data_IF_618234456398
#
_entry.id   IF_618234456398
#
_cell.length_a   1.000
_cell.length_b   1.000
_cell.length_c   1.000
_cell.angle_alpha   90.00
_cell.angle_beta   90.00
_cell.angle_gamma   90.00
#
_symmetry.space_group_name_H-M   'P 1'
#
loop_
_entity.id
_entity.type
_entity.pdbx_description
1 polymer ?
#
# COMPACT_ATOMS: atom_id res chain seq x y z
N UNK A 1 -33.68 67.90 -33.30
CA UNK A 1 -32.42 67.82 -33.83
C UNK A 1 -32.15 67.16 -32.05
N UNK A 2 -32.53 68.04 -31.05
CA UNK A 2 -31.64 68.09 -29.95
C UNK A 2 -32.28 66.49 -29.04
N UNK A 3 -33.75 66.50 -29.24
CA UNK A 3 -34.01 65.20 -28.60
C UNK A 3 -33.20 64.07 -28.74
N UNK A 4 -33.06 63.82 -30.23
CA UNK A 4 -32.41 62.33 -30.14
C UNK A 4 -30.90 62.16 -29.86
N UNK A 5 -30.58 63.36 -29.64
CA UNK A 5 -29.09 63.07 -28.79
C UNK A 5 -28.82 63.30 -27.31
N UNK A 6 -30.17 63.47 -26.61
CA UNK A 6 -30.62 63.40 -25.14
C UNK A 6 -30.68 61.94 -25.23
N UNK A 7 -31.53 61.39 -26.18
CA UNK A 7 -32.36 60.14 -26.04
C UNK A 7 -30.65 59.01 -26.33
N UNK A 8 -30.07 59.21 -26.93
CA UNK A 8 -28.68 58.74 -27.58
C UNK A 8 -27.89 58.60 -26.33
N UNK A 9 -27.59 59.85 -25.86
CA UNK A 9 -26.81 59.73 -24.37
C UNK A 9 -27.42 58.91 -23.24
N UNK A 10 -28.96 58.92 -22.88
CA UNK A 10 -29.31 58.23 -22.26
C UNK A 10 -29.29 56.21 -22.17
N UNK A 11 -29.25 56.36 -23.69
CA UNK A 11 -29.12 54.63 -23.64
C UNK A 11 -27.79 54.09 -23.82
N UNK A 12 -26.55 55.25 -23.69
CA UNK A 12 -25.47 54.92 -23.98
C UNK A 12 -24.72 54.38 -22.17
N UNK A 13 -26.02 55.47 -21.38
CA UNK A 13 -25.70 55.20 -19.97
C UNK A 13 -26.17 54.09 -19.36
N UNK A 14 -26.86 53.98 -20.19
CA UNK A 14 -27.98 52.47 -19.61
C UNK A 14 -27.31 51.39 -19.52
N UNK A 15 -26.70 50.86 -21.14
CA UNK A 15 -25.72 49.66 -21.34
C UNK A 15 -24.68 49.68 -20.19
N UNK A 16 -23.88 51.23 -20.25
CA UNK A 16 -22.60 50.59 -19.58
C UNK A 16 -23.00 50.74 -17.76
N UNK A 17 -24.42 50.96 -17.51
CA UNK A 17 -24.80 50.01 -16.40
C UNK A 17 -25.45 49.21 -16.05
N UNK A 18 -25.56 48.42 -16.94
CA UNK A 18 -26.06 47.01 -17.38
C UNK A 18 -25.38 46.07 -17.73
N UNK A 19 -24.04 46.98 -18.11
CA UNK A 19 -22.82 45.47 -18.10
C UNK A 19 -21.85 45.80 -17.00
N UNK A 20 -22.12 46.90 -16.26
CA UNK A 20 -21.15 46.92 -15.08
C UNK A 20 -21.80 45.70 -13.83
N UNK A 21 -23.51 46.22 -13.75
CA UNK A 21 -24.56 44.86 -13.05
C UNK A 21 -23.67 43.62 -13.56
N UNK A 22 -24.01 43.22 -14.82
CA UNK A 22 -23.67 42.02 -14.71
C UNK A 22 -22.19 40.96 -14.20
N UNK A 23 -21.41 42.33 -14.38
CA UNK A 23 -19.93 41.84 -14.38
C UNK A 23 -20.43 42.11 -12.46
N UNK A 24 -20.68 42.43 -12.15
CA UNK A 24 -20.98 42.93 -10.46
C UNK A 24 -21.77 41.25 -9.99
N UNK A 25 -22.60 40.66 -10.58
CA UNK A 25 -23.30 39.72 -10.58
C UNK A 25 -22.48 38.29 -11.05
N UNK A 26 -21.78 38.32 -11.41
CA UNK A 26 -20.48 37.22 -11.92
C UNK A 26 -19.79 36.62 -10.72
N UNK A 27 -19.56 38.22 -10.01
CA UNK A 27 -18.34 37.91 -8.98
C UNK A 27 -18.99 37.82 -7.64
N UNK A 28 -20.45 37.70 -7.49
CA UNK A 28 -21.36 37.43 -5.90
C UNK A 28 -22.32 36.01 -6.16
N UNK A 29 -21.54 35.32 -6.90
CA UNK A 29 -21.67 33.58 -6.55
C UNK A 29 -20.67 33.04 -5.73
N UNK A 30 -21.63 33.79 -4.29
CA UNK A 30 -20.36 33.47 -2.71
C UNK A 30 -20.65 31.89 -3.29
N UNK A 31 -19.41 31.24 -3.12
CA UNK A 31 -19.16 29.39 -3.32
C UNK A 31 -19.23 29.75 -1.57
N UNK A 32 -20.34 28.97 -0.98
CA UNK A 32 -20.68 27.97 -0.22
C UNK A 32 -19.02 27.57 -0.31
N UNK A 33 -18.20 28.13 0.73
CA UNK A 33 -16.80 27.40 0.94
C UNK A 33 -17.02 26.34 2.19
N UNK A 34 -17.15 24.97 1.56
CA UNK A 34 -17.73 23.39 2.35
C UNK A 34 -15.78 23.73 2.68
N UNK A 35 -15.65 23.22 4.35
CA UNK A 35 -14.73 23.05 4.93
C UNK A 35 -15.08 21.30 4.66
N UNK A 36 -13.51 20.94 4.64
CA UNK A 36 -13.16 19.41 4.69
C UNK A 36 -13.37 18.64 6.54
N UNK A 37 -14.21 17.67 5.72
CA UNK A 37 -13.99 16.80 7.56
C UNK A 37 -13.12 16.55 8.10
N UNK A 38 -12.80 17.34 9.50
CA UNK A 38 -12.12 17.44 10.65
C UNK A 38 -12.22 15.47 10.77
N UNK A 39 -10.71 14.97 10.51
CA UNK A 39 -10.80 13.83 11.32
C UNK A 39 -9.44 13.45 12.32
N UNK A 40 -10.39 12.89 13.73
CA UNK A 40 -9.64 12.94 15.10
C UNK A 40 -8.92 12.04 14.70
N UNK A 41 -8.00 11.81 15.67
CA UNK A 41 -6.67 10.75 15.50
C UNK A 41 -7.41 9.39 15.74
N UNK A 42 -8.65 8.92 16.28
CA UNK A 42 -9.43 7.94 16.50
C UNK A 42 -10.17 7.12 14.86
N UNK A 43 -10.31 8.33 14.30
CA UNK A 43 -11.37 8.17 13.25
C UNK A 43 -10.84 8.12 11.88
N UNK A 44 -9.51 7.73 11.74
CA UNK A 44 -8.89 7.16 10.42
C UNK A 44 -8.97 5.49 10.40
N UNK A 45 -10.18 5.55 9.22
CA UNK A 45 -10.55 4.28 9.31
C UNK A 45 -9.29 3.75 8.42
N UNK A 46 -8.09 2.88 8.89
CA UNK A 46 -7.41 2.17 8.36
C UNK A 46 -8.00 1.57 7.23
N UNK A 47 -7.46 1.39 6.43
CA UNK A 47 -7.55 -0.04 5.42
C UNK A 47 -6.51 -0.46 5.29
N UNK A 48 -6.51 -1.79 4.88
CA UNK A 48 -5.38 -2.70 4.92
C UNK A 48 -5.53 -2.79 3.25
N UNK A 49 -3.67 -2.57 3.15
CA UNK A 49 -3.45 -2.05 1.38
C UNK A 49 -4.45 -3.05 0.36
N UNK A 50 -4.77 -2.91 -0.87
CA UNK A 50 -5.10 -3.99 -1.53
C UNK A 50 -4.28 -5.16 -2.24
N UNK A 51 -4.86 -5.96 -2.24
CA UNK A 51 -4.33 -7.01 -2.88
C UNK A 51 -2.78 -7.10 -4.14
N UNK A 52 -3.60 -6.05 -4.98
CA UNK A 52 -2.17 -5.81 -6.02
C UNK A 52 -1.48 -5.39 -5.67
N UNK A 53 -0.93 -4.68 -4.31
CA UNK A 53 -0.25 -3.50 -3.97
C UNK A 53 1.11 -4.66 -3.26
N UNK A 54 2.13 -3.80 -3.35
CA UNK A 54 3.77 -3.76 -2.60
C UNK A 54 3.40 -3.99 -1.32
N UNK A 55 2.85 -3.60 -0.35
CA UNK A 55 2.45 -3.31 0.77
C UNK A 55 1.45 -4.63 1.19
N UNK A 56 0.48 -5.29 0.18
CA UNK A 56 0.00 -5.95 0.91
C UNK A 56 0.50 -7.31 1.54
N UNK A 57 -0.12 -7.98 2.64
CA UNK A 57 0.18 -8.75 3.84
C UNK A 57 1.35 -7.86 4.60
N UNK A 58 1.88 -6.46 4.89
CA UNK A 58 2.66 -6.12 5.42
C UNK A 58 1.59 -5.47 7.02
N UNK A 59 2.45 -5.88 8.23
CA UNK A 59 2.13 -4.95 9.29
C UNK A 59 1.08 -3.88 9.32
N UNK A 60 0.01 -3.38 9.82
CA UNK A 60 -0.69 -2.37 10.48
C UNK A 60 -0.55 -1.73 11.78
N UNK A 61 0.65 -2.35 12.22
CA UNK A 61 1.11 -1.67 13.51
C UNK A 61 2.06 -0.16 13.29
N UNK A 62 2.20 0.42 12.30
CA UNK A 62 2.22 1.48 12.03
C UNK A 62 1.65 2.34 12.53
N UNK A 63 2.19 3.72 13.04
CA UNK A 63 1.31 4.83 13.28
C UNK A 63 1.17 6.02 12.12
N UNK A 64 0.13 5.97 12.01
CA UNK A 64 -0.42 7.27 11.07
C UNK A 64 -1.37 8.11 12.32
N UNK A 65 -0.91 9.67 11.77
CA UNK A 65 -1.07 10.95 12.60
C UNK A 65 -1.70 11.76 11.23
N UNK A 66 -2.29 12.55 11.93
CA UNK A 66 -3.00 13.63 11.48
C UNK A 66 -3.24 14.80 11.66
N UNK A 67 -2.78 15.93 11.20
CA UNK A 67 -2.67 17.69 11.54
C UNK A 67 -3.29 18.40 10.67
N UNK A 68 -4.42 19.25 11.35
CA UNK A 68 -4.92 19.80 10.47
C UNK A 68 -5.29 21.13 11.27
N UNK A 69 -5.53 22.50 10.82
CA UNK A 69 -6.66 23.68 11.35
C UNK A 69 -7.77 22.94 12.08
N UNK A 70 -8.15 23.71 13.52
CA UNK A 70 -9.00 23.57 14.13
C UNK A 70 -10.33 23.89 13.53
N UNK A 71 -10.03 24.98 12.35
CA UNK A 71 -11.16 25.69 11.95
C UNK A 71 -11.15 25.78 10.55
N UNK A 72 -11.85 25.09 9.91
CA UNK A 72 -12.07 24.85 8.42
C UNK A 72 -11.08 24.34 7.68
N UNK A 73 -10.57 23.37 7.90
CA UNK A 73 -8.99 23.07 7.53
C UNK A 73 -8.74 23.25 6.04
N UNK A 74 -7.63 24.08 5.87
CA UNK A 74 -7.39 24.11 4.01
C UNK A 74 -6.60 23.00 3.57
N UNK A 75 -6.05 22.03 4.13
CA UNK A 75 -4.60 21.40 4.39
C UNK A 75 -4.29 20.67 5.34
N UNK A 76 -4.35 19.70 5.50
CA UNK A 76 -3.58 18.98 6.26
C UNK A 76 -2.31 17.72 6.32
N UNK A 77 -1.66 17.30 7.14
CA UNK A 77 -0.82 16.86 6.92
C UNK A 77 -1.12 15.41 7.28
N UNK A 78 -0.90 14.04 6.78
CA UNK A 78 -0.90 12.68 6.96
C UNK A 78 0.75 11.87 7.11
N UNK A 79 0.58 12.00 8.71
CA UNK A 79 2.43 11.07 9.15
C UNK A 79 1.97 9.37 9.17
N UNK A 80 2.94 8.28 8.32
CA UNK A 80 3.07 7.45 8.52
C UNK A 80 3.94 6.80 9.20
N UNK A 81 4.64 6.56 10.54
CA UNK A 81 5.86 6.01 11.29
C UNK A 81 5.63 4.84 11.36
N UNK A 82 6.84 4.07 11.40
CA UNK A 82 7.12 2.48 11.91
C UNK A 82 7.15 3.16 13.57
N UNK A 83 6.45 1.90 13.82
CA UNK A 83 6.34 1.24 15.11
C UNK A 83 7.64 1.08 15.95
N UNK A 84 8.15 2.40 16.65
CA UNK A 84 9.51 2.36 17.26
C UNK A 84 9.64 0.87 18.36
N UNK A 85 8.78 -0.03 18.66
CA UNK A 85 8.94 -1.18 19.33
C UNK A 85 8.90 -2.75 18.50
N UNK A 86 8.96 -2.13 17.10
CA UNK A 86 8.95 -3.36 15.99
C UNK A 86 10.41 -3.02 15.41
N UNK A 87 11.23 -4.54 14.86
CA UNK A 87 12.07 -4.65 13.85
C UNK A 87 11.53 -3.95 12.18
N UNK A 88 10.74 -3.23 12.14
CA UNK A 88 10.34 -2.93 10.93
C UNK A 88 11.81 -1.88 10.32
N UNK A 89 11.75 -1.89 8.90
CA UNK A 89 12.61 -1.32 8.41
C UNK A 89 12.23 -0.09 7.40
N UNK A 90 10.97 -0.23 6.98
CA UNK A 90 10.40 0.68 6.56
C UNK A 90 9.07 0.75 6.16
N UNK A 91 8.62 2.38 6.53
CA UNK A 91 7.16 2.42 6.34
C UNK A 91 6.87 2.48 4.76
N UNK A 92 5.18 2.46 4.54
CA UNK A 92 4.72 3.18 3.22
C UNK A 92 2.89 3.55 3.67
N UNK A 93 2.59 4.18 3.16
CA UNK A 93 1.38 5.32 3.08
C UNK A 93 1.04 4.90 1.56
N UNK A 94 -0.14 4.60 1.47
CA UNK A 94 -0.98 4.51 0.45
C UNK A 94 -2.21 5.13 0.90
N UNK A 95 -2.33 5.55 -0.76
CA UNK A 95 -3.61 7.08 -0.38
C UNK A 95 -5.11 6.01 -1.60
N UNK A 96 -6.22 6.18 -1.56
CA UNK A 96 -6.63 4.90 -1.92
C UNK A 96 -8.21 5.88 -2.31
N UNK A 97 -8.94 5.30 -3.77
CA UNK A 97 -9.67 6.13 -4.22
C UNK A 97 -11.01 5.25 -3.78
N UNK A 98 -12.26 5.58 -3.65
CA UNK A 98 -13.40 5.05 -4.12
C UNK A 98 -13.86 2.99 -4.70
N UNK A 99 -12.80 2.89 -5.58
CA UNK A 99 -12.56 1.74 -6.61
C UNK A 99 -11.80 1.41 -5.84
N UNK A 100 -11.20 1.60 -4.21
CA UNK A 100 -9.85 0.85 -4.56
C UNK A 100 -8.75 0.46 -4.99
N UNK A 101 -8.75 1.49 -5.69
CA UNK A 101 -7.18 1.95 -6.76
C UNK A 101 -6.64 2.74 -5.88
N UNK A 102 -4.85 2.30 -5.67
CA UNK A 102 -4.11 3.15 -5.35
C UNK A 102 -3.79 4.15 -5.72
N UNK A 103 -4.00 5.54 -5.78
CA UNK A 103 -3.70 6.63 -6.21
C UNK A 103 -2.42 7.38 -5.97
N UNK A 104 -2.16 7.43 -5.30
CA UNK A 104 -0.39 7.17 -4.57
C UNK A 104 0.23 6.97 -3.31
N UNK A 105 1.21 6.45 -3.61
CA UNK A 105 1.98 5.42 -2.71
C UNK A 105 3.48 6.23 -2.22
N UNK A 106 3.74 6.22 -1.12
CA UNK A 106 5.34 6.26 -1.57
C UNK A 106 5.96 5.45 0.34
N UNK A 107 7.55 5.21 -0.04
CA UNK A 107 7.83 4.87 1.32
C UNK A 107 9.13 5.42 1.66
N UNK A 108 9.28 5.43 2.91
CA UNK A 108 10.98 5.85 3.72
C UNK A 108 11.01 4.63 4.98
N UNK A 109 12.07 4.69 5.62
CA UNK A 109 13.14 4.05 6.15
C UNK A 109 12.55 4.58 8.02
N UNK A 110 11.79 5.84 8.10
CA UNK A 110 10.90 5.99 9.56
C UNK A 110 10.15 6.67 9.77
N UNK A 111 9.45 7.31 8.80
CA UNK A 111 8.66 8.55 8.90
C UNK A 111 8.23 9.36 7.24
N UNK A 112 7.05 9.08 6.70
CA UNK A 112 6.28 9.59 5.60
C UNK A 112 5.79 10.63 6.01
N UNK A 113 5.90 12.00 6.18
CA UNK A 113 4.80 13.09 5.50
C UNK A 113 3.93 13.55 4.44
N UNK A 114 2.94 13.29 4.51
CA UNK A 114 2.16 13.55 3.12
C UNK A 114 1.25 15.17 3.19
N UNK A 115 1.63 16.03 2.77
CA UNK A 115 0.63 17.19 2.70
C UNK A 115 -0.42 16.94 2.05
N UNK A 116 -1.50 17.42 2.41
CA UNK A 116 -2.75 17.30 1.49
C UNK A 116 -4.12 18.33 1.31
N UNK A 117 -4.17 18.56 0.27
CA UNK A 117 -5.62 20.17 0.36
C UNK A 117 -6.55 20.32 0.37
N UNK A 118 -7.52 20.59 1.17
CA UNK A 118 -8.58 20.79 1.06
C UNK A 118 -9.56 21.61 -0.26
N UNK A 119 -10.51 21.07 -1.40
CA UNK A 119 -10.67 22.07 -2.29
C UNK A 119 -11.85 21.63 -1.86
N UNK A 120 -13.46 22.32 -1.97
CA UNK A 120 -14.63 22.07 -2.12
C UNK A 120 -15.30 21.18 -1.09
N UNK A 121 -14.23 20.76 0.35
CA UNK A 121 -14.90 20.16 1.47
C UNK A 121 -14.58 18.79 0.93
N UNK A 122 -13.77 18.65 0.04
CA UNK A 122 -13.28 17.21 -0.35
C UNK A 122 -11.64 17.41 -0.28
N UNK A 123 -10.71 16.11 0.45
CA UNK A 123 -9.31 16.30 0.56
C UNK A 123 -8.65 15.81 -0.91
N UNK A 124 -7.90 16.38 -1.65
CA UNK A 124 -7.20 16.23 -2.34
C UNK A 124 -6.02 16.05 -2.46
N UNK A 125 -4.96 15.14 -3.23
CA UNK A 125 -3.56 14.82 -3.20
C UNK A 125 -3.13 14.73 -5.06
N UNK A 126 -2.73 15.26 -5.30
CA UNK A 126 -1.85 15.62 -6.66
C UNK A 126 -3.22 15.38 -7.64
N UNK A 127 -4.33 16.33 -7.50
CA UNK A 127 -5.24 16.78 -8.07
C UNK A 127 -6.32 15.20 -8.09
N UNK A 128 -5.95 14.57 -7.64
CA UNK A 128 -7.07 13.31 -7.31
C UNK A 128 -7.97 13.40 -5.64
N UNK A 129 -9.12 12.89 -5.94
CA UNK A 129 -9.66 12.60 -4.57
C UNK A 129 -9.22 11.56 -4.10
N UNK A 130 -9.40 11.27 -2.68
CA UNK A 130 -8.95 9.98 -1.86
C UNK A 130 -9.74 9.73 -0.89
N UNK A 131 -10.36 8.44 -0.82
CA UNK A 131 -11.74 8.24 0.39
C UNK A 131 -10.83 7.01 1.91
N UNK A 132 -9.93 6.36 1.66
CA UNK A 132 -8.85 6.14 2.39
C UNK A 132 -7.33 5.35 2.03
N UNK A 133 -7.18 6.07 3.59
CA UNK A 133 -5.11 5.85 3.72
C UNK A 133 -5.15 4.12 4.37
N UNK A 134 -3.86 3.69 4.07
CA UNK A 134 -3.28 2.57 4.53
C UNK A 134 -2.28 2.80 4.85
N UNK A 135 -1.45 2.55 5.72
CA UNK A 135 0.06 2.74 6.70
C UNK A 135 0.54 1.51 6.83
N UNK A 136 1.15 0.77 6.58
CA UNK A 136 2.19 -0.21 6.34
C UNK A 136 3.51 -0.32 6.85
N UNK A 137 4.05 -1.28 7.72
CA UNK A 137 5.46 -1.28 7.49
C UNK A 137 6.05 -2.42 7.28
N UNK A 138 7.12 -3.08 7.05
CA UNK A 138 7.55 -4.20 6.46
C UNK A 138 8.91 -4.81 7.30
N UNK A 139 8.93 -6.11 7.60
CA UNK A 139 9.78 -6.65 8.25
C UNK A 139 10.74 -7.36 7.21
N UNK A 140 11.78 -6.38 7.21
CA UNK A 140 13.13 -7.25 6.74
C UNK A 140 13.71 -8.35 7.84
N UNK A 141 13.47 -9.59 7.56
CA UNK A 141 13.73 -10.48 8.10
C UNK A 141 15.43 -10.91 8.06
N UNK A 142 16.12 -10.10 8.95
CA UNK A 142 17.50 -10.61 8.71
C UNK A 142 17.49 -11.66 9.53
N UNK A 143 17.64 -12.50 8.43
CA UNK A 143 18.32 -14.63 8.88
C UNK A 143 19.36 -14.05 9.61
N UNK A 144 19.60 -14.38 11.14
CA UNK A 144 20.27 -14.34 11.89
C UNK A 144 21.26 -15.04 11.46
N UNK A 145 21.74 -15.86 9.95
CA UNK A 145 22.15 -16.98 9.55
C UNK A 145 21.78 -17.00 8.20
N UNK A 146 22.34 -15.85 7.47
CA UNK A 146 22.20 -15.70 6.00
C UNK A 146 22.93 -17.40 5.31
N UNK A 147 23.71 -18.02 6.01
CA UNK A 147 24.50 -19.25 5.17
C UNK A 147 23.59 -20.32 5.49
N UNK A 148 22.46 -20.23 6.92
CA UNK A 148 21.60 -21.32 6.73
C UNK A 148 20.46 -20.91 5.15
N UNK A 149 20.04 -20.12 5.05
CA UNK A 149 19.03 -19.41 4.19
C UNK A 149 19.58 -20.19 2.66
N UNK A 150 20.85 -19.58 2.70
CA UNK A 150 21.79 -20.18 1.45
C UNK A 150 22.02 -21.69 1.14
N UNK A 151 22.31 -22.20 2.14
CA UNK A 151 22.38 -24.05 2.12
C UNK A 151 20.48 -24.23 2.03
N UNK A 152 19.53 -23.78 2.43
CA UNK A 152 18.09 -24.45 2.02
C UNK A 152 18.24 -24.03 0.70
N UNK A 153 18.31 -22.69 -0.17
CA UNK A 153 18.12 -22.15 -1.21
C UNK A 153 18.68 -23.20 -2.31
N UNK A 154 19.95 -23.59 -1.77
CA UNK A 154 21.31 -24.35 -2.49
C UNK A 154 20.55 -25.55 -2.84
N UNK A 155 19.99 -26.53 -1.60
CA UNK A 155 19.03 -27.61 -1.59
C UNK A 155 18.15 -27.77 -2.38
N UNK A 156 17.21 -26.72 -2.59
CA UNK A 156 16.18 -26.52 -3.02
C UNK A 156 16.39 -26.47 -4.57
N UNK A 157 17.29 -25.84 -5.25
CA UNK A 157 17.76 -25.34 -6.86
C UNK A 157 18.57 -26.87 -7.29
N UNK A 158 19.10 -27.85 -5.96
CA UNK A 158 19.37 -28.78 -6.79
C UNK A 158 17.91 -30.33 -6.68
N UNK A 159 17.15 -29.56 -6.29
CA UNK A 159 16.02 -30.74 -5.93
C UNK A 159 15.38 -30.36 -7.17
N UNK A 160 15.02 -29.42 -7.64
CA UNK A 160 14.28 -28.51 -8.69
C UNK A 160 15.19 -28.94 -10.16
N UNK A 161 16.68 -28.82 -10.11
CA UNK A 161 17.26 -29.48 -11.11
C UNK A 161 17.63 -30.76 -11.61
N UNK A 162 17.28 -31.33 -10.35
CA UNK A 162 17.41 -32.56 -10.87
C UNK A 162 15.86 -33.79 -10.82
N UNK A 163 14.77 -32.86 -10.35
CA UNK A 163 13.65 -32.84 -10.53
C UNK A 163 12.84 -32.81 -12.72
N UNK A 164 13.84 -31.87 -13.18
CA UNK A 164 14.08 -31.83 -14.96
C UNK A 164 14.60 -32.63 -15.28
N UNK A 165 15.46 -33.97 -14.88
CA UNK A 165 15.62 -35.19 -15.43
C UNK A 165 14.62 -35.82 -15.98
N UNK A 166 14.70 -36.46 -16.80
CA UNK A 166 13.68 -37.97 -17.51
C UNK A 166 13.36 -38.90 -16.71
N UNK A 167 14.37 -38.89 -15.87
CA UNK A 167 14.06 -40.38 -14.94
C UNK A 167 13.21 -40.07 -13.68
N UNK A 168 13.59 -38.75 -13.46
CA UNK A 168 12.46 -38.32 -12.17
C UNK A 168 11.39 -38.00 -12.60
N UNK A 169 11.24 -37.87 -13.61
CA UNK A 169 9.58 -37.11 -14.52
C UNK A 169 8.97 -38.63 -15.13
N UNK A 170 9.58 -39.77 -15.34
CA UNK A 170 9.59 -41.36 -15.02
C UNK A 170 8.65 -41.93 -14.14
N UNK A 171 9.69 -41.10 -13.23
CA UNK A 171 9.03 -42.30 -11.47
C UNK A 171 7.83 -41.23 -10.94
N UNK A 172 7.38 -40.05 -11.39
CA UNK A 172 6.66 -39.41 -10.48
C UNK A 172 4.95 -39.58 -11.65
N UNK A 173 5.55 -40.01 -13.19
CA UNK A 173 4.45 -40.47 -13.80
C UNK A 173 4.19 -41.76 -13.08
N UNK A 174 5.21 -42.35 -12.52
CA UNK A 174 4.75 -44.18 -12.97
C UNK A 174 5.03 -44.43 -11.24
N UNK A 175 3.96 -44.14 -10.15
CA UNK A 175 4.72 -43.97 -9.21
C UNK A 175 5.35 -45.71 -8.69
N UNK A 176 4.63 -47.19 -9.35
CA UNK A 176 4.83 -48.30 -9.19
C UNK A 176 5.90 -48.85 -9.76
N UNK A 177 6.81 -47.77 -10.33
CA UNK A 177 8.11 -48.40 -10.27
C UNK A 177 9.26 -48.30 -9.11
N UNK A 178 8.45 -47.59 -8.30
CA UNK A 178 8.88 -48.03 -6.82
C UNK A 178 9.05 -49.41 -6.14
N UNK A 179 8.15 -50.17 -6.73
CA UNK A 179 8.48 -51.48 -6.26
C UNK A 179 9.51 -52.33 -6.83
N UNK A 180 10.37 -51.91 -7.43
CA UNK A 180 11.40 -52.80 -8.42
C UNK A 180 12.43 -52.47 -7.47
N UNK A 181 13.11 -53.55 -7.24
CA UNK A 181 14.08 -53.22 -5.77
C UNK A 181 15.78 -53.44 -6.67
N UNK A 182 15.34 -52.73 -7.90
CA UNK A 182 16.79 -52.69 -8.47
C UNK A 182 17.16 -50.59 -8.62
N UNK A 183 15.55 -50.61 -9.26
CA UNK A 183 15.03 -48.98 -9.13
C UNK A 183 14.80 -48.67 -7.93
N UNK A 184 14.42 -49.04 -7.01
CA UNK A 184 14.22 -48.45 -5.65
C UNK A 184 15.34 -48.25 -4.80
N UNK A 185 16.38 -48.77 -5.01
CA UNK A 185 17.67 -48.71 -4.37
C UNK A 185 18.44 -47.20 -5.15
N UNK A 186 18.13 -47.63 -6.19
CA UNK A 186 18.60 -46.58 -7.12
C UNK A 186 18.35 -44.98 -6.78
N UNK A 187 16.50 -45.16 -6.70
CA UNK A 187 16.05 -43.88 -6.47
C UNK A 187 15.75 -43.36 -5.07
N UNK A 188 16.53 -44.04 -4.01
CA UNK A 188 16.48 -44.02 -2.67
C UNK A 188 17.69 -43.30 -2.83
N UNK A 189 18.93 -43.66 -2.91
CA UNK A 189 20.13 -42.96 -2.72
C UNK A 189 20.21 -41.08 -3.53
N UNK A 190 20.15 -41.36 -4.83
CA UNK A 190 19.83 -40.52 -5.47
C UNK A 190 19.00 -39.22 -5.80
N UNK A 191 17.53 -39.35 -5.18
CA UNK A 191 16.73 -38.13 -5.29
C UNK A 191 16.28 -37.73 -3.93
N UNK A 192 15.78 -39.05 -2.91
CA UNK A 192 15.48 -38.92 -1.66
C UNK A 192 16.68 -38.13 -0.84
N UNK A 193 17.91 -38.63 -0.44
CA UNK A 193 18.48 -37.80 0.02
C UNK A 193 18.30 -36.43 0.29
N UNK A 194 18.83 -36.01 -1.11
CA UNK A 194 18.36 -34.53 -0.82
C UNK A 194 17.15 -33.99 -0.56
N UNK A 195 16.47 -34.82 -0.96
CA UNK A 195 14.57 -34.30 0.08
C UNK A 195 14.81 -34.84 1.53
N UNK A 196 15.05 -35.75 2.17
CA UNK A 196 15.17 -35.56 3.31
C UNK A 196 16.49 -34.59 4.24
N UNK A 197 17.22 -34.06 3.79
CA UNK A 197 17.88 -33.02 3.83
C UNK A 197 17.22 -31.95 4.07
N UNK A 198 16.59 -31.79 2.70
CA UNK A 198 15.58 -30.46 2.54
C UNK A 198 14.19 -30.56 3.78
N UNK A 199 13.81 -31.71 3.81
CA UNK A 199 12.75 -32.10 5.11
C UNK A 199 13.19 -31.59 6.36
N UNK A 200 14.33 -31.75 6.82
CA UNK A 200 14.88 -32.02 8.02
C UNK A 200 15.42 -30.43 8.12
N UNK A 201 15.73 -29.22 7.22
CA UNK A 201 16.01 -27.81 7.67
C UNK A 201 14.85 -27.27 7.37
N UNK A 202 13.66 -27.83 6.74
CA UNK A 202 12.55 -27.15 6.82
C UNK A 202 11.78 -27.60 8.09
N UNK A 203 12.18 -28.43 8.69
CA UNK A 203 11.40 -29.13 10.03
C UNK A 203 12.16 -27.90 11.19
N UNK A 204 13.11 -27.69 10.92
CA UNK A 204 14.19 -27.03 12.34
C UNK A 204 13.71 -25.89 12.16
N UNK A 205 13.81 -24.90 10.97
CA UNK A 205 13.34 -23.75 10.92
C UNK A 205 11.39 -23.84 11.34
N UNK A 206 10.79 -24.62 10.79
CA UNK A 206 9.62 -24.49 11.82
C UNK A 206 9.34 -24.73 13.43
N UNK A 207 10.17 -25.46 13.59
CA UNK A 207 10.40 -25.59 15.16
C UNK A 207 11.39 -24.02 15.84
N UNK A 208 12.37 -24.00 15.01
CA UNK A 208 13.19 -21.90 15.40
C UNK A 208 11.53 -21.23 15.49
N UNK A 209 11.02 -20.89 14.31
CA UNK A 209 9.62 -20.26 14.12
C UNK A 209 8.52 -20.30 15.46
N UNK A 210 8.56 -21.60 16.20
CA UNK A 210 7.63 -22.52 16.75
C UNK A 210 8.10 -21.79 18.31
N UNK A 211 9.61 -21.37 18.15
CA UNK A 211 10.23 -21.16 19.73
C UNK A 211 9.52 -19.57 19.89
N UNK A 212 10.12 -18.72 18.84
CA UNK A 212 10.34 -17.23 18.69
C UNK A 212 8.41 -17.05 18.35
N UNK A 213 7.69 -17.74 17.96
CA UNK A 213 6.28 -17.56 18.05
C UNK A 213 5.52 -17.03 19.38
N UNK A 214 5.58 -15.88 19.94
CA UNK A 214 4.95 -15.64 20.83
C UNK A 214 3.19 -15.18 20.07
N UNK A 215 2.31 -16.23 20.89
CA UNK A 215 1.07 -15.66 20.83
C UNK A 215 0.34 -14.49 21.57
N UNK A 216 1.02 -13.92 22.25
CA UNK A 216 0.52 -12.60 23.04
C UNK A 216 1.12 -11.11 22.75
N UNK A 217 1.94 -11.15 21.37
CA UNK A 217 2.39 -9.93 20.48
C UNK A 217 1.27 -10.33 19.56
N UNK A 218 0.04 -10.85 19.31
CA UNK A 218 -0.97 -10.61 18.76
C UNK A 218 -2.17 -10.13 19.40
N UNK A 219 -2.25 -9.71 20.56
CA UNK A 219 -3.78 -9.18 21.06
C UNK A 219 -3.40 -7.77 21.64
#
# INVERSE_FOLDING_TARGET
MMLYHILFIVISLLESVYSCIRTLESHTKRRDFKCCQQYDERFLNRVEPPLATTSFGWSQKSGLKYYEERICPTHAIYECNINRNTNATEALIQFIDDNNTVIYENSDVEHIPILVYCVDGEWILNGQTFSAISCSESFMHTHEDPSKFHQYIEAFDKIVTKGKTWHFKALVMFPGLDKIPIITSFIKSRYFKNLKEMARLGIEQIEECKKTYNFNDEL
#
